data_IF_768167611958
#
_entry.id   IF_768167611958
#
_cell.length_a   1.000
_cell.length_b   1.000
_cell.length_c   1.000
_cell.angle_alpha   90.00
_cell.angle_beta   90.00
_cell.angle_gamma   90.00
#
_symmetry.space_group_name_H-M   'P 1'
#
loop_
_entity.id
_entity.type
_entity.pdbx_description
1 polymer ?
#
# COMPACT_ATOMS: atom_id res chain seq x y z
N UNK A 1 5.97 -22.40 -14.04
CA UNK A 1 6.76 -20.89 -13.36
C UNK A 1 5.78 -20.07 -13.00
N UNK A 2 5.83 -19.95 -11.94
CA UNK A 2 4.42 -18.72 -11.05
C UNK A 2 5.94 -17.71 -10.88
N UNK A 3 5.99 -16.61 -11.53
CA UNK A 3 6.71 -15.25 -11.18
C UNK A 3 6.17 -14.90 -9.97
N UNK A 4 6.93 -14.32 -8.95
CA UNK A 4 6.98 -14.17 -7.95
C UNK A 4 6.18 -12.93 -7.99
N UNK A 5 4.89 -12.58 -7.38
CA UNK A 5 4.15 -11.42 -6.93
C UNK A 5 4.77 -10.97 -5.88
N UNK A 6 6.18 -10.20 -5.31
CA UNK A 6 7.00 -9.86 -4.62
C UNK A 6 7.90 -8.89 -5.21
N UNK A 7 6.86 -7.61 -5.69
CA UNK A 7 7.45 -6.49 -6.16
C UNK A 7 6.05 -5.53 -5.34
N UNK A 8 6.44 -5.25 -4.14
CA UNK A 8 6.22 -3.87 -3.51
C UNK A 8 4.65 -3.45 -4.20
N UNK A 9 3.93 -3.65 -4.12
CA UNK A 9 2.51 -2.82 -4.64
C UNK A 9 1.41 -3.15 -3.34
N UNK A 10 1.61 -2.89 -2.58
CA UNK A 10 -0.09 -2.88 -1.32
C UNK A 10 -1.38 -2.80 -2.17
N UNK A 11 -1.31 -2.14 -3.71
CA UNK A 11 -2.61 -2.03 -4.11
C UNK A 11 -3.25 -3.18 -5.00
N UNK A 12 -2.10 -4.08 -5.22
CA UNK A 12 -2.40 -4.99 -6.08
C UNK A 12 -3.21 -5.83 -5.85
N UNK A 13 -3.66 -6.16 -4.10
CA UNK A 13 -4.27 -7.17 -3.65
C UNK A 13 -5.81 -6.85 -3.18
N UNK A 14 -5.64 -5.74 -3.04
CA UNK A 14 -6.96 -5.47 -2.76
C UNK A 14 -8.57 -5.17 -3.78
N UNK A 15 -8.02 -5.77 -5.43
CA UNK A 15 -9.07 -5.80 -6.24
C UNK A 15 -9.15 -7.79 -6.21
N UNK A 16 -8.19 -8.54 -5.63
CA UNK A 16 -8.54 -9.74 -5.24
C UNK A 16 -9.15 -10.66 -4.50
N UNK A 17 -9.86 -9.60 -3.71
CA UNK A 17 -10.65 -10.22 -2.45
C UNK A 17 -11.82 -10.77 -3.45
N UNK A 18 -12.03 -12.24 -3.01
CA UNK A 18 -13.11 -13.00 -3.25
C UNK A 18 -14.12 -11.96 -3.19
N UNK A 19 -15.38 -12.25 -4.09
CA UNK A 19 -16.74 -12.03 -3.57
C UNK A 19 -17.31 -13.09 -2.80
N UNK A 20 -18.43 -12.17 -2.00
CA UNK A 20 -18.96 -13.42 -1.23
C UNK A 20 -18.95 -12.70 0.61
N UNK A 21 -17.49 -11.77 0.37
CA UNK A 21 -17.24 -10.94 1.97
C UNK A 21 -18.08 -9.65 1.97
N UNK A 22 -19.25 -9.62 2.78
CA UNK A 22 -19.81 -8.63 3.44
C UNK A 22 -19.11 -7.47 3.35
N UNK A 23 -17.62 -7.76 4.24
CA UNK A 23 -17.05 -6.10 4.15
C UNK A 23 -15.93 -6.84 4.14
N UNK A 24 -15.72 -5.27 3.31
CA UNK A 24 -13.88 -5.50 2.92
C UNK A 24 -13.10 -4.39 3.39
N UNK A 25 -12.03 -4.82 4.19
CA UNK A 25 -11.68 -4.01 4.78
C UNK A 25 -9.65 -4.08 4.63
N UNK A 26 -9.09 -2.51 4.59
CA UNK A 26 -7.88 -2.30 4.36
C UNK A 26 -7.05 -1.19 5.26
N UNK A 27 -6.36 -2.02 6.08
CA UNK A 27 -5.71 -1.13 6.85
C UNK A 27 -4.43 -1.08 6.77
N UNK A 28 -3.66 0.09 6.99
CA UNK A 28 -1.91 0.27 6.95
C UNK A 28 -1.47 1.58 8.14
N UNK A 29 -0.69 1.31 8.07
CA UNK A 29 0.21 2.24 9.13
C UNK A 29 0.70 3.76 8.57
N UNK A 30 0.29 3.58 7.37
CA UNK A 30 1.13 4.87 6.98
C UNK A 30 -0.52 5.38 6.75
N UNK A 31 0.00 6.59 6.84
CA UNK A 31 -1.70 7.58 6.97
C UNK A 31 -1.46 8.03 5.52
N UNK A 32 -0.71 8.73 4.58
CA UNK A 32 -0.86 9.05 3.49
C UNK A 32 -1.41 8.08 2.23
N UNK A 33 -1.05 6.77 2.38
CA UNK A 33 -1.42 5.56 1.81
C UNK A 33 -3.08 5.41 1.66
N UNK A 34 -3.57 5.57 3.03
CA UNK A 34 -4.97 5.27 3.42
C UNK A 34 -5.54 6.48 2.69
N UNK A 35 -4.95 7.52 3.19
CA UNK A 35 -5.60 9.12 2.40
C UNK A 35 -5.74 9.26 0.98
N UNK A 36 -4.96 8.45 0.50
CA UNK A 36 -4.93 7.83 -0.86
C UNK A 36 -5.90 7.28 -1.26
N UNK A 37 -6.50 6.52 -1.37
CA UNK A 37 -7.18 5.54 -1.40
C UNK A 37 -8.82 6.14 -1.05
N UNK A 38 -9.00 6.22 0.30
CA UNK A 38 -10.54 7.41 0.45
C UNK A 38 -10.31 8.45 -0.50
N UNK A 39 -9.11 9.56 -0.97
CA UNK A 39 -9.65 10.34 -1.56
C UNK A 39 -9.80 9.88 -3.12
N UNK A 40 -9.29 9.32 -3.06
CA UNK A 40 -10.12 8.50 -4.36
C UNK A 40 -11.08 7.80 -4.22
N UNK A 41 -11.84 6.91 -3.24
CA UNK A 41 -13.19 6.95 -3.47
C UNK A 41 -14.00 8.04 -3.18
N UNK A 42 -13.59 9.43 -2.53
CA UNK A 42 -14.32 10.59 -3.09
C UNK A 42 -14.21 11.21 -4.21
N UNK A 43 -13.49 10.74 -5.61
CA UNK A 43 -13.81 11.13 -6.43
C UNK A 43 -12.03 11.86 -6.87
N UNK A 44 -11.32 12.02 -6.01
CA UNK A 44 -9.80 12.75 -5.91
C UNK A 44 -9.32 12.07 -7.02
N UNK A 45 -8.87 12.84 -8.19
CA UNK A 45 -7.66 12.55 -9.41
C UNK A 45 -6.82 12.79 -9.25
N UNK A 46 -5.58 11.95 -8.92
CA UNK A 46 -4.04 12.12 -8.77
C UNK A 46 -3.81 13.10 -10.19
N UNK A 47 -2.62 13.92 -10.04
CA UNK A 47 -2.12 14.45 -11.57
C UNK A 47 -1.26 13.35 -12.31
N UNK A 48 -1.15 14.30 -13.67
CA UNK A 48 -0.72 13.53 -14.83
C UNK A 48 0.52 13.37 -14.75
N UNK A 49 1.47 14.25 -13.62
CA UNK A 49 2.91 14.38 -13.86
C UNK A 49 2.98 15.21 -12.56
N UNK A 50 4.26 14.94 -11.94
CA UNK A 50 5.05 15.56 -10.86
C UNK A 50 6.44 15.45 -11.35
N UNK A 51 6.99 16.59 -11.11
CA UNK A 51 8.78 17.17 -11.42
C UNK A 51 9.58 16.78 -10.31
N UNK A 52 10.68 16.27 -10.52
CA UNK A 52 11.68 15.69 -9.36
C UNK A 52 11.58 16.94 -8.08
N UNK A 53 11.32 17.71 -8.12
CA UNK A 53 10.96 18.84 -7.22
C UNK A 53 10.47 19.27 -6.04
N UNK A 54 9.02 18.34 -6.88
CA UNK A 54 7.83 18.33 -6.24
C UNK A 54 7.52 17.31 -5.49
N UNK A 55 8.30 16.17 -6.31
CA UNK A 55 8.67 15.09 -5.38
C UNK A 55 9.46 15.00 -4.33
N UNK A 56 10.75 15.30 -4.08
CA UNK A 56 11.54 16.51 -3.00
C UNK A 56 10.68 17.00 -2.17
N UNK A 57 9.81 17.89 -2.25
CA UNK A 57 9.47 18.45 -1.56
C UNK A 57 8.03 17.70 -0.82
N UNK A 58 7.37 16.63 -1.61
CA UNK A 58 6.55 15.69 -0.70
C UNK A 58 7.15 14.84 0.12
N UNK A 59 8.76 14.09 -0.76
CA UNK A 59 9.18 13.26 0.66
C UNK A 59 9.60 14.05 1.51
N UNK A 60 10.11 15.48 1.91
CA UNK A 60 10.33 15.79 3.03
C UNK A 60 9.00 15.87 3.88
N UNK A 61 7.91 16.03 3.44
CA UNK A 61 6.67 16.15 4.44
C UNK A 61 6.39 14.31 4.82
N UNK A 62 6.74 13.47 4.01
CA UNK A 62 6.58 11.39 4.21
C UNK A 62 6.26 11.41 5.46
N UNK A 63 7.04 11.88 6.62
CA UNK A 63 6.83 11.55 8.12
C UNK A 63 6.13 12.41 8.92
N UNK A 64 5.06 13.32 8.50
CA UNK A 64 4.62 14.35 9.17
C UNK A 64 3.31 13.51 8.81
N UNK A 65 2.35 13.66 10.20
CA UNK A 65 1.15 13.14 10.32
C UNK A 65 0.14 14.44 9.23
N UNK A 66 -0.21 14.01 8.34
CA UNK A 66 -1.03 14.81 7.64
C UNK A 66 -2.23 14.08 7.09
N UNK A 67 -3.20 14.73 6.73
CA UNK A 67 -4.89 13.96 6.93
C UNK A 67 -5.34 14.87 5.11
N UNK A 68 -6.07 14.15 4.69
CA UNK A 68 -7.02 15.08 3.21
C UNK A 68 -6.27 14.69 2.68
N UNK A 69 -6.32 15.64 0.68
CA UNK A 69 -5.84 15.73 -0.45
C UNK A 69 -4.13 15.93 -0.47
N UNK A 70 -3.72 16.90 0.41
CA UNK A 70 -2.20 16.72 0.67
C UNK A 70 -1.49 15.48 1.42
N UNK A 71 -1.87 15.01 2.17
CA UNK A 71 -1.59 13.44 2.84
C UNK A 71 -2.03 12.23 1.43
N UNK A 72 -3.32 12.92 0.87
CA UNK A 72 -3.69 12.01 -0.79
C UNK A 72 -2.29 12.18 -1.69
N UNK A 73 -1.68 13.18 -2.00
CA UNK A 73 -0.85 13.54 -3.02
C UNK A 73 0.42 12.48 -2.15
N UNK A 74 0.46 12.72 -1.21
CA UNK A 74 2.31 12.09 -0.52
C UNK A 74 2.30 10.78 -0.67
N UNK A 75 0.73 10.07 -0.79
CA UNK A 75 0.76 8.69 -0.49
C UNK A 75 1.03 8.34 -2.05
N UNK A 76 0.48 8.88 -3.06
CA UNK A 76 0.31 9.02 -4.72
C UNK A 76 1.95 8.92 -5.09
N UNK A 77 2.55 9.80 -4.89
CA UNK A 77 3.77 10.48 -4.61
C UNK A 77 4.96 9.20 -4.35
N UNK A 78 4.60 9.47 -3.48
CA UNK A 78 5.74 8.31 -2.78
C UNK A 78 5.78 6.84 -3.20
N UNK A 79 4.76 6.28 -3.74
CA UNK A 79 4.55 5.15 -4.55
C UNK A 79 4.69 5.21 -5.81
N UNK A 80 3.90 5.72 -6.53
CA UNK A 80 3.52 5.99 -7.66
C UNK A 80 4.62 6.50 -8.65
N UNK A 81 5.58 7.40 -8.00
CA UNK A 81 6.38 8.14 -9.11
C UNK A 81 7.88 7.56 -8.25
N UNK A 82 8.00 6.36 -7.56
CA UNK A 82 9.34 6.23 -7.04
C UNK A 82 10.06 5.02 -7.81
N UNK A 83 11.08 4.53 -8.05
CA UNK A 83 11.73 4.06 -8.17
C UNK A 83 10.68 2.22 -7.32
N UNK A 84 10.78 1.53 -8.67
CA UNK A 84 10.39 0.49 -8.57
C UNK A 84 9.32 0.05 -7.74
N UNK A 85 8.16 1.31 -6.83
CA UNK A 85 6.93 1.83 -6.30
C UNK A 85 7.76 1.13 -4.59
N UNK A 86 8.92 1.40 -4.47
CA UNK A 86 9.66 1.50 -3.17
C UNK A 86 8.97 3.08 -2.58
N UNK A 87 8.86 3.33 -1.41
CA UNK A 87 8.33 4.14 -0.46
C UNK A 87 8.98 5.43 -0.76
N UNK A 88 9.30 6.50 -1.33
CA UNK A 88 9.82 7.33 -1.74
C UNK A 88 11.49 7.53 -2.08
N UNK A 89 11.56 5.59 -2.44
CA UNK A 89 13.05 5.27 -2.89
C UNK A 89 13.51 5.37 -3.88
N UNK A 90 13.40 6.84 -4.60
CA UNK A 90 13.67 7.62 -5.49
C UNK A 90 13.05 7.99 -6.92
N UNK A 91 13.51 9.00 -7.19
CA UNK A 91 12.56 9.65 -8.30
C UNK A 91 12.57 8.54 -9.39
N UNK A 92 11.29 8.38 -10.01
CA UNK A 92 11.49 7.03 -11.25
C UNK A 92 11.65 7.96 -12.83
N UNK A 93 12.91 6.95 -13.03
CA UNK A 93 13.18 7.40 -14.37
C UNK A 93 13.63 6.33 -15.61
N UNK A 94 13.02 6.83 -16.33
CA UNK A 94 13.63 5.30 -17.77
C UNK A 94 12.80 6.13 -19.42
N UNK A 95 13.20 5.34 -20.22
CA UNK A 95 12.46 5.72 -21.30
C UNK A 95 11.24 4.06 -21.72
N UNK A 96 10.67 4.71 -22.27
CA UNK A 96 9.54 3.36 -23.00
C UNK A 96 10.72 2.60 -24.07
N UNK A 97 9.86 1.47 -24.88
CA UNK A 97 10.69 0.75 -25.59
C UNK A 97 11.19 1.62 -26.95
N UNK A 98 10.42 2.54 -27.49
CA UNK A 98 10.40 3.34 -28.41
C UNK A 98 11.42 4.67 -27.92
N UNK A 99 12.47 4.56 -27.26
CA UNK A 99 13.30 5.87 -26.68
C UNK A 99 12.75 6.89 -25.71
N UNK A 100 11.41 6.90 -26.03
CA UNK A 100 11.04 8.31 -24.94
C UNK A 100 10.81 8.23 -23.53
N UNK A 101 10.87 9.83 -23.00
CA UNK A 101 10.90 9.38 -21.66
C UNK A 101 9.43 8.90 -20.98
N UNK A 102 9.70 7.94 -20.20
CA UNK A 102 8.70 7.02 -19.47
C UNK A 102 8.02 8.29 -18.53
N UNK A 103 6.10 7.94 -18.59
CA UNK A 103 5.71 8.79 -17.29
C UNK A 103 5.34 8.06 -16.47
N UNK A 104 5.95 7.63 -15.16
CA UNK A 104 5.61 6.91 -14.10
C UNK A 104 4.43 7.21 -13.56
N UNK A 105 4.07 8.41 -13.08
CA UNK A 105 3.07 9.60 -12.97
C UNK A 105 1.47 8.72 -13.32
N UNK A 106 1.83 9.16 -14.70
CA UNK A 106 0.75 9.10 -15.54
C UNK A 106 0.19 7.33 -15.48
N UNK A 107 1.21 6.72 -15.82
CA UNK A 107 1.31 5.13 -15.79
C UNK A 107 0.39 4.54 -14.47
N UNK A 108 1.05 5.65 -13.05
CA UNK A 108 0.71 4.72 -11.90
C UNK A 108 -0.41 5.35 -11.61
N UNK A 109 -0.94 6.24 -11.89
CA UNK A 109 -2.44 7.14 -12.16
C UNK A 109 -3.46 6.32 -12.54
N UNK A 110 -3.36 5.51 -13.97
CA UNK A 110 -4.16 4.94 -14.57
C UNK A 110 -4.44 3.21 -13.97
N UNK A 111 -2.96 2.95 -13.51
CA UNK A 111 -3.40 1.46 -12.42
C UNK A 111 -4.02 1.74 -11.56
N UNK A 112 -4.25 3.09 -10.64
CA UNK A 112 -4.42 3.08 -9.41
C UNK A 112 -6.18 3.29 -9.76
N UNK A 113 -6.54 4.11 -10.92
CA UNK A 113 -8.18 4.33 -11.26
C UNK A 113 -8.44 3.06 -11.27
N UNK A 114 -7.96 2.21 -11.72
CA UNK A 114 -8.74 0.49 -12.37
C UNK A 114 -9.11 0.24 -11.70
N UNK A 115 -8.83 -0.15 -10.33
CA UNK A 115 -9.04 -0.50 -8.97
C UNK A 115 -10.30 0.06 -8.89
N UNK A 116 -11.21 -1.36 -8.84
CA UNK A 116 -12.83 -1.20 -7.69
C UNK A 116 -12.40 -0.95 -6.17
N UNK A 117 -12.34 -0.45 -5.91
CA UNK A 117 -11.93 -0.22 -4.21
C UNK A 117 -13.14 0.87 -3.35
N UNK A 118 -14.29 0.83 -4.24
CA UNK A 118 -15.39 1.55 -3.97
C UNK A 118 -15.84 1.32 -2.82
N UNK A 119 -16.15 0.08 -2.42
CA UNK A 119 -16.60 -0.42 -1.48
C UNK A 119 -15.48 -1.45 -0.08
N UNK A 120 -14.64 -0.97 -0.46
CA UNK A 120 -13.64 -1.25 0.63
C UNK A 120 -13.39 0.12 2.01
N UNK A 121 -13.73 -0.46 3.30
CA UNK A 121 -13.41 0.40 4.18
C UNK A 121 -11.90 0.50 4.60
N UNK A 122 -11.15 1.51 4.69
CA UNK A 122 -9.79 1.98 4.88
C UNK A 122 -9.79 2.52 6.10
N UNK A 123 -8.83 2.28 6.68
CA UNK A 123 -7.92 2.66 8.20
C UNK A 123 -6.96 2.74 8.78
N UNK A 124 -6.70 3.56 8.99
CA UNK A 124 -5.02 3.98 9.62
C UNK A 124 -4.95 3.39 10.73
N UNK A 125 -3.56 2.57 11.61
CA UNK A 125 -3.71 2.48 12.32
C UNK A 125 -2.46 0.95 12.53
N UNK A 126 -2.28 0.42 13.76
CA UNK A 126 -1.53 -0.64 13.58
C UNK A 126 -2.41 -2.29 13.63
N UNK A 127 -1.73 -3.14 12.94
CA UNK A 127 -2.58 -4.39 12.49
C UNK A 127 -2.78 -4.86 14.02
N UNK A 128 -2.49 -4.70 15.18
CA UNK A 128 -2.58 -5.06 16.45
C UNK A 128 -3.60 -4.30 16.92
N UNK A 129 -4.41 -3.36 16.41
CA UNK A 129 -5.34 -2.51 17.12
C UNK A 129 -6.41 -2.84 16.39
N UNK A 130 -6.22 -3.95 15.47
CA UNK A 130 -7.83 -4.16 14.93
C UNK A 130 -8.54 -5.09 15.58
N UNK A 131 -10.00 -4.44 15.44
CA UNK A 131 -11.07 -5.30 15.76
C UNK A 131 -12.08 -5.94 14.64
N UNK A 132 -12.11 -6.81 15.42
CA UNK A 132 -12.84 -7.78 14.20
C UNK A 132 -13.98 -8.39 15.04
N UNK A 133 -15.09 -7.89 14.42
CA UNK A 133 -16.58 -8.88 14.75
C UNK A 133 -17.14 -10.26 14.68
N UNK A 134 -16.60 -10.89 13.78
CA UNK A 134 -16.89 -11.73 13.33
C UNK A 134 -15.55 -12.48 12.58
N UNK A 135 -15.74 -14.07 12.47
CA UNK A 135 -15.02 -14.62 11.90
C UNK A 135 -14.55 -14.16 10.12
N UNK A 136 -13.23 -13.88 9.98
CA UNK A 136 -12.56 -12.92 8.98
C UNK A 136 -11.51 -14.10 8.18
N UNK A 137 -11.32 -13.37 6.39
CA UNK A 137 -10.22 -14.07 6.14
C UNK A 137 -9.41 -12.81 6.04
N UNK A 138 -7.97 -12.60 7.01
CA UNK A 138 -7.04 -11.81 7.09
C UNK A 138 -5.62 -12.18 6.17
N UNK A 139 -5.42 -11.14 5.33
CA UNK A 139 -4.42 -11.12 4.30
C UNK A 139 -3.15 -10.11 5.03
N UNK A 140 -2.05 -10.37 5.58
CA UNK A 140 -0.90 -10.11 6.21
C UNK A 140 0.57 -9.81 4.55
N UNK A 141 0.73 -8.98 4.60
CA UNK A 141 1.55 -8.30 3.96
C UNK A 141 2.85 -7.76 4.58
N UNK A 142 3.55 -8.47 5.49
CA UNK A 142 4.45 -7.65 6.49
C UNK A 142 5.95 -7.04 5.58
N UNK A 143 6.95 -6.39 6.54
CA UNK A 143 8.20 -6.01 6.12
C UNK A 143 8.90 -7.46 6.19
N UNK A 144 9.14 -8.11 5.04
CA UNK A 144 10.25 -9.52 5.35
C UNK A 144 11.10 -9.29 5.59
N UNK A 145 11.62 -10.50 6.59
CA UNK A 145 12.39 -10.50 7.53
C UNK A 145 13.81 -10.77 6.39
N UNK A 146 14.73 -9.94 7.59
CA UNK A 146 15.77 -10.10 6.48
C UNK A 146 16.09 -9.12 5.16
N UNK A 147 15.01 -8.38 4.74
CA UNK A 147 15.23 -6.97 3.94
C UNK A 147 15.26 -5.74 4.48
N UNK A 148 15.52 -4.89 3.80
CA UNK A 148 15.71 -3.22 3.62
C UNK A 148 14.86 -2.82 4.92
N UNK A 149 16.16 -2.32 5.75
CA UNK A 149 15.38 -1.67 7.06
C UNK A 149 14.39 -0.80 6.93
N UNK A 150 12.89 -1.20 6.93
CA UNK A 150 11.85 -0.39 7.80
C UNK A 150 12.95 1.15 8.77
N UNK A 151 12.44 2.05 8.66
CA UNK A 151 12.74 3.31 9.74
C UNK A 151 12.14 2.72 11.11
N UNK A 152 11.33 1.45 10.79
CA UNK A 152 10.51 1.54 12.22
C UNK A 152 11.27 -0.21 12.47
N UNK A 153 11.37 -0.52 13.33
CA UNK A 153 11.61 -2.17 14.18
C UNK A 153 10.28 -2.40 13.77
N UNK A 154 10.11 -3.80 12.62
CA UNK A 154 9.01 -4.59 12.42
C UNK A 154 9.42 -5.47 13.71
N UNK A 155 8.41 -5.85 14.53
CA UNK A 155 8.56 -6.56 15.50
C UNK A 155 7.82 -8.48 15.32
N UNK A 156 8.79 -9.13 14.46
CA UNK A 156 8.02 -10.08 14.22
C UNK A 156 7.67 -11.24 14.53
N UNK A 157 8.09 -11.33 16.50
CA UNK A 157 8.12 -12.17 17.39
C UNK A 157 6.90 -11.46 17.62
N UNK A 158 5.99 -10.56 17.87
CA UNK A 158 4.55 -10.05 18.05
C UNK A 158 3.60 -9.70 16.98
N UNK A 159 4.13 -10.25 15.78
CA UNK A 159 3.37 -10.24 14.57
C UNK A 159 2.94 -11.79 14.24
N UNK A 160 3.91 -12.73 14.66
CA UNK A 160 3.62 -14.14 14.47
C UNK A 160 2.58 -14.55 15.49
N UNK A 161 3.09 -13.68 16.87
CA UNK A 161 1.84 -14.19 18.19
C UNK A 161 0.94 -13.72 17.76
N UNK A 162 0.47 -12.21 17.62
CA UNK A 162 -0.51 -11.79 16.80
C UNK A 162 -1.93 -12.71 16.03
N UNK A 163 -0.74 -13.35 14.71
CA UNK A 163 -1.73 -14.26 13.95
C UNK A 163 -2.00 -15.34 14.42
N UNK A 164 -0.86 -16.34 15.09
CA UNK A 164 -1.63 -17.39 16.03
C UNK A 164 -2.79 -16.88 17.06
N UNK A 165 -2.97 -15.68 17.58
CA UNK A 165 -3.74 -15.38 18.84
C UNK A 165 -4.91 -15.11 17.68
N UNK A 166 -5.28 -14.71 16.57
CA UNK A 166 -6.36 -14.49 15.88
C UNK A 166 -6.88 -15.79 15.07
N UNK A 167 -5.97 -17.04 14.80
CA UNK A 167 -6.30 -18.24 14.29
C UNK A 167 -6.88 -19.07 15.07
N UNK A 168 -6.60 -18.83 16.79
CA UNK A 168 -7.24 -19.31 17.82
C UNK A 168 -8.65 -18.58 18.10
N UNK A 169 -8.96 -17.34 17.44
CA UNK A 169 -9.96 -16.65 17.80
C UNK A 169 -11.47 -16.88 16.56
N UNK A 170 -10.41 -17.91 15.64
CA UNK A 170 -11.30 -18.63 14.73
C UNK A 170 -11.52 -18.21 13.41
N UNK A 171 -10.20 -17.15 12.98
CA UNK A 171 -9.91 -16.11 11.29
C UNK A 171 -9.19 -17.07 11.29
N UNK A 172 -9.02 -16.66 10.05
CA UNK A 172 -8.08 -17.71 8.31
C UNK A 172 -7.23 -16.32 8.25
N UNK A 173 -6.01 -16.93 8.53
CA UNK A 173 -4.74 -16.05 8.02
C UNK A 173 -4.17 -16.71 6.93
N UNK A 174 -3.55 -15.20 6.09
CA UNK A 174 -2.35 -15.94 5.09
C UNK A 174 -1.60 -15.05 5.13
N UNK A 175 0.22 -15.03 4.96
CA UNK A 175 0.86 -14.08 5.14
C UNK A 175 1.53 -14.75 3.83
N UNK A 176 2.39 -13.27 3.69
CA UNK A 176 3.17 -13.05 2.16
C UNK A 176 4.65 -13.13 2.74
N UNK A 177 5.63 -13.94 2.54
CA UNK A 177 6.63 -14.52 2.95
C UNK A 177 7.43 -15.39 2.27
N UNK A 178 8.90 -14.60 2.35
CA UNK A 178 10.06 -15.32 1.35
C UNK A 178 10.31 -16.95 2.00
N UNK A 179 9.92 -17.20 2.85
CA UNK A 179 10.62 -18.57 3.95
C UNK A 179 9.42 -18.90 5.20
N UNK A 180 8.15 -18.88 4.76
CA UNK A 180 6.69 -19.50 5.22
C UNK A 180 7.05 -20.81 5.53
#
# INVERSE_FOLDING_TARGET
KERSLAEGKPANMIDKIPNGFKIKRANDINVHLIEMFKSIQNGWIPPDSVTEREYRHLMSKSDIYITGIESALIGFVGIGCSYSGKWFGGYARGNANNGEPRNYCLESKKNLLKQDIKNIVFSHGNYYDLVFTSQSLIYCDPPYEGTTKYKDHFNHERFWKWCEDRVLDGHKIFVSEYNA
#
